data_IF_459583531028
#
_entry.id   IF_459583531028
#
_cell.length_a   1.000
_cell.length_b   1.000
_cell.length_c   1.000
_cell.angle_alpha   90.00
_cell.angle_beta   90.00
_cell.angle_gamma   90.00
#
_symmetry.space_group_name_H-M   'P 1'
#
loop_
_entity.id
_entity.type
_entity.pdbx_description
1 polymer ?
#
# COMPACT_ATOMS: atom_id res chain seq x y z
N UNK A 1 -9.24 9.84 12.85
CA UNK A 1 -8.33 10.15 14.01
C UNK A 1 -7.10 10.71 13.98
N UNK A 2 -6.82 11.70 14.52
CA UNK A 2 -5.29 12.01 14.37
C UNK A 2 -4.27 10.57 13.98
N UNK A 3 -4.65 9.95 15.20
CA UNK A 3 -3.36 8.72 14.39
C UNK A 3 -3.41 7.85 13.50
N UNK A 4 -4.35 7.78 12.76
CA UNK A 4 -4.70 7.57 11.84
C UNK A 4 -4.66 8.27 10.24
N UNK A 5 -4.51 9.44 10.48
CA UNK A 5 -4.21 10.20 9.25
C UNK A 5 -2.77 10.70 9.38
N UNK A 6 -1.81 10.53 10.80
CA UNK A 6 -0.85 10.52 10.67
C UNK A 6 0.43 9.24 9.71
N UNK A 7 -0.76 8.43 9.37
CA UNK A 7 -0.06 7.68 8.25
C UNK A 7 0.01 7.39 6.98
N UNK A 8 -0.25 8.85 6.65
CA UNK A 8 -0.34 9.39 5.58
C UNK A 8 -1.31 8.60 4.42
N UNK A 9 -1.88 7.54 4.85
CA UNK A 9 -2.65 6.63 3.84
C UNK A 9 -3.80 7.39 3.08
N UNK A 10 -4.61 7.65 2.16
CA UNK A 10 -5.13 7.68 1.71
C UNK A 10 -6.73 7.02 0.88
N UNK A 11 -5.51 6.23 0.30
CA UNK A 11 -6.96 5.24 -0.91
C UNK A 11 -6.04 4.31 -1.43
N UNK A 12 -6.59 2.76 -1.49
CA UNK A 12 -5.58 2.16 -2.58
C UNK A 12 -7.10 1.47 -3.69
N UNK A 13 -6.52 1.80 -4.63
CA UNK A 13 -7.29 1.06 -5.97
C UNK A 13 -6.80 0.13 -6.76
N UNK A 14 -6.87 -0.99 -7.30
CA UNK A 14 -6.54 -2.19 -8.08
C UNK A 14 -7.11 -1.80 -9.67
N UNK A 15 -5.70 -2.47 -10.36
CA UNK A 15 -6.38 -2.95 -11.69
C UNK A 15 -5.41 -3.96 -12.43
N UNK A 16 -5.37 -5.52 -12.34
CA UNK A 16 -4.69 -6.37 -13.10
C UNK A 16 -3.79 -6.54 -11.63
N UNK A 17 -2.93 -6.81 -12.24
CA UNK A 17 -1.69 -7.18 -11.02
C UNK A 17 -0.94 -5.82 -10.56
N UNK A 18 -1.62 -4.78 -11.07
CA UNK A 18 -1.24 -3.12 -10.14
C UNK A 18 -2.35 -3.05 -9.00
N UNK A 19 -1.76 -2.35 -8.07
CA UNK A 19 -2.41 -1.13 -7.49
C UNK A 19 -2.03 0.16 -7.06
N UNK A 20 -2.88 0.69 -6.75
CA UNK A 20 -2.24 2.15 -6.43
C UNK A 20 -2.77 2.83 -5.47
N UNK A 21 -1.78 3.09 -4.55
CA UNK A 21 -2.26 4.15 -2.92
C UNK A 21 -1.81 5.18 -3.32
N UNK A 22 -2.87 5.79 -2.85
CA UNK A 22 -2.49 7.37 -2.72
C UNK A 22 -2.47 8.11 -1.11
N UNK A 23 -1.16 8.37 -1.15
CA UNK A 23 -0.90 9.31 0.18
C UNK A 23 -1.37 10.81 0.22
N UNK A 24 -0.70 11.30 1.62
CA UNK A 24 -0.62 12.42 1.69
C UNK A 24 0.95 13.42 0.85
N UNK A 25 1.09 14.18 0.19
CA UNK A 25 1.96 14.57 0.02
C UNK A 25 3.45 14.96 0.86
N UNK A 26 4.65 13.96 -0.08
CA UNK A 26 5.73 13.57 0.90
C UNK A 26 5.83 12.43 1.95
N UNK A 27 4.66 11.13 1.57
CA UNK A 27 4.54 10.37 2.52
C UNK A 27 4.80 8.97 1.86
N UNK A 28 4.39 9.04 0.56
CA UNK A 28 5.20 7.76 -0.37
C UNK A 28 6.09 6.89 -0.06
N UNK A 29 7.09 7.71 0.07
CA UNK A 29 8.54 7.09 -0.24
C UNK A 29 8.31 6.26 1.27
N UNK A 30 8.22 6.59 2.11
CA UNK A 30 8.01 5.80 3.96
C UNK A 30 7.38 4.83 3.65
N UNK A 31 6.39 5.09 2.90
CA UNK A 31 5.03 4.25 3.51
C UNK A 31 5.69 2.97 2.11
N UNK A 32 6.33 3.35 1.11
CA UNK A 32 6.78 2.61 0.36
C UNK A 32 7.70 1.33 0.60
N UNK A 33 8.93 2.12 1.57
CA UNK A 33 9.64 1.50 1.97
C UNK A 33 9.24 0.24 3.30
N UNK A 34 8.37 0.85 4.28
CA UNK A 34 7.90 -0.17 4.95
C UNK A 34 7.19 -0.84 4.13
N UNK A 35 6.26 -0.72 3.19
CA UNK A 35 5.83 -2.39 2.29
C UNK A 35 7.30 -3.15 2.19
N UNK A 36 7.83 -2.82 1.87
CA UNK A 36 9.19 -3.23 1.11
C UNK A 36 9.97 -4.10 2.10
N UNK A 37 10.15 -3.77 3.17
CA UNK A 37 10.74 -3.69 4.32
C UNK A 37 10.01 -5.19 5.11
N UNK A 38 8.38 -5.26 4.94
CA UNK A 38 7.89 -6.27 5.53
C UNK A 38 8.07 -7.47 4.68
N UNK A 39 8.46 -7.76 3.29
CA UNK A 39 8.14 -8.84 2.71
C UNK A 39 6.90 -9.65 2.77
N UNK A 40 6.12 -8.71 2.26
CA UNK A 40 4.80 -9.24 2.07
C UNK A 40 4.72 -10.00 0.90
N UNK A 41 4.34 -11.27 0.93
CA UNK A 41 4.72 -12.15 -0.27
C UNK A 41 3.96 -12.11 -1.39
N UNK A 42 2.35 -11.44 -1.26
CA UNK A 42 1.70 -11.18 -2.67
C UNK A 42 2.16 -9.92 -3.08
N UNK A 43 3.04 -8.99 -2.89
CA UNK A 43 3.56 -7.64 -3.66
C UNK A 43 5.21 -7.52 -3.68
N UNK A 44 5.39 -8.22 -5.16
CA UNK A 44 7.00 -8.12 -5.99
C UNK A 44 7.71 -7.18 -5.57
N UNK A 45 6.89 -5.83 -5.30
CA UNK A 45 7.73 -4.56 -5.00
C UNK A 45 6.82 -3.29 -5.23
N UNK A 46 7.39 -2.13 -5.19
CA UNK A 46 7.11 -1.06 -5.02
C UNK A 46 7.50 0.36 -6.14
N UNK A 47 6.92 1.41 -6.10
CA UNK A 47 7.65 2.37 -7.08
C UNK A 47 6.71 3.46 -6.59
N UNK A 48 7.45 4.82 -5.61
CA UNK A 48 7.20 5.79 -5.20
C UNK A 48 7.20 7.12 -5.53
N UNK A 49 6.35 7.51 -5.86
CA UNK A 49 6.43 9.35 -5.95
C UNK A 49 6.08 10.06 -4.65
N UNK A 50 6.04 11.31 -4.68
CA UNK A 50 5.38 12.01 -3.99
C UNK A 50 4.31 11.81 -2.63
N UNK A 51 3.00 11.45 -3.48
CA UNK A 51 1.81 10.76 -3.17
C UNK A 51 1.04 10.14 -3.77
N UNK A 52 1.89 9.20 -4.33
CA UNK A 52 1.41 7.83 -4.99
C UNK A 52 2.54 6.82 -5.19
N UNK A 53 1.39 5.80 -4.63
CA UNK A 53 2.61 4.69 -4.80
C UNK A 53 2.23 2.99 -5.52
N UNK A 54 3.37 3.12 -6.34
CA UNK A 54 2.39 1.82 -7.50
C UNK A 54 2.92 0.61 -6.99
N UNK A 55 1.98 -0.55 -6.71
CA UNK A 55 2.39 -1.50 -6.00
C UNK A 55 2.54 -2.64 -7.47
N UNK A 56 2.91 -3.45 -7.72
CA UNK A 56 3.47 -4.82 -8.31
C UNK A 56 2.93 -5.98 -7.76
N UNK A 57 1.89 -6.38 -8.21
CA UNK A 57 0.94 -7.53 -7.02
C UNK A 57 1.12 -9.00 -7.74
N UNK A 58 1.56 -9.71 -7.70
CA UNK A 58 2.41 -11.20 -7.79
C UNK A 58 0.73 -11.87 -8.34
N UNK A 59 1.06 -12.29 -9.95
CA UNK A 59 0.01 -12.75 -10.61
C UNK A 59 -0.93 -14.30 -9.51
N UNK A 60 -2.09 -13.85 -10.01
CA UNK A 60 -2.93 -15.00 -9.85
C UNK A 60 -3.49 -15.07 -7.90
N UNK A 61 -2.86 -14.02 -7.46
CA UNK A 61 -3.25 -13.64 -6.06
C UNK A 61 -4.28 -12.40 -5.67
N UNK A 62 -5.21 -12.78 -4.88
CA UNK A 62 -6.57 -12.15 -4.62
C UNK A 62 -6.25 -10.68 -4.40
N UNK A 63 -7.38 -9.51 -4.20
CA UNK A 63 -6.31 -8.38 -4.18
C UNK A 63 -7.45 -8.28 -2.48
N UNK A 64 -8.10 -9.49 -1.80
CA UNK A 64 -8.35 -8.99 -0.40
C UNK A 64 -6.63 -9.68 0.36
N UNK A 65 -6.27 -10.49 -0.26
CA UNK A 65 -4.86 -10.79 0.44
C UNK A 65 -3.82 -10.15 0.25
N UNK A 66 -4.27 -8.83 -0.48
CA UNK A 66 -3.20 -8.16 -0.65
C UNK A 66 -3.65 -6.76 0.23
N UNK A 67 -5.03 -6.85 0.48
CA UNK A 67 -5.18 -6.40 1.58
C UNK A 67 -4.77 -6.42 2.63
N UNK A 68 -5.05 -7.65 3.02
CA UNK A 68 -4.24 -8.29 4.70
C UNK A 68 -3.20 -8.61 5.05
N UNK A 69 -2.06 -8.10 3.63
CA UNK A 69 -0.81 -8.78 3.63
C UNK A 69 -0.84 -7.08 4.32
N UNK A 70 -1.21 -5.79 3.59
CA UNK A 70 -0.51 -4.83 3.78
C UNK A 70 -1.03 -3.81 5.17
N UNK A 71 -2.63 -4.73 6.13
CA UNK A 71 -3.06 -4.25 7.09
C UNK A 71 -2.18 -4.19 8.04
N UNK A 72 -0.52 -5.20 8.42
CA UNK A 72 0.32 -4.76 9.12
C UNK A 72 1.66 -3.48 9.06
N UNK A 73 1.12 -2.77 8.10
CA UNK A 73 1.75 -1.77 7.54
C UNK A 73 0.74 -0.41 7.46
N UNK A 74 -0.35 -0.89 7.07
CA UNK A 74 -1.36 -0.02 7.10
C UNK A 74 -2.68 0.12 7.26
N UNK A 75 -2.69 0.50 9.47
CA UNK A 75 -3.26 -0.33 10.01
C UNK A 75 -4.91 0.04 9.64
N UNK A 76 -5.68 0.80 8.62
CA UNK A 76 -6.58 1.29 8.59
C UNK A 76 -7.10 0.52 7.21
N UNK A 77 -6.18 0.14 6.35
CA UNK A 77 -6.34 -0.19 4.91
C UNK A 77 -7.44 -0.97 4.63
N UNK A 78 -7.86 -1.78 5.96
CA UNK A 78 -8.97 -2.53 6.05
C UNK A 78 -10.36 -1.73 6.19
N UNK A 79 -10.77 -0.44 6.08
CA UNK A 79 -11.74 -0.14 6.19
C UNK A 79 -11.92 0.57 4.39
N UNK A 80 -11.60 0.06 3.60
CA UNK A 80 -11.83 0.50 2.51
C UNK A 80 -11.49 -0.62 1.37
#
# INVERSE_FOLDING_TARGET
SEMLQSSGFKSINFSGNMGVIKTRPGYASSIAYNIDDSDIPEILGTIAGDDTILIVIKEGVAYHDVIEGLSGVLPNIKEY
#
